data_IF_331938738452
#
_entry.id   IF_331938738452
#
_cell.length_a   1.000
_cell.length_b   1.000
_cell.length_c   1.000
_cell.angle_alpha   90.00
_cell.angle_beta   90.00
_cell.angle_gamma   90.00
#
_symmetry.space_group_name_H-M   'P 1'
#
loop_
_entity.id
_entity.type
_entity.pdbx_description
1 polymer ?
#
# COMPACT_ATOMS: atom_id res chain seq x y z
N UNK A 1 15.45 -13.21 38.12
CA UNK A 1 16.27 -13.79 36.63
C UNK A 1 14.81 -12.17 36.19
N UNK A 2 15.27 -11.44 35.43
CA UNK A 2 14.56 -10.93 34.64
C UNK A 2 14.27 -11.76 33.43
N UNK A 3 12.76 -11.85 33.02
CA UNK A 3 13.13 -12.58 31.71
C UNK A 3 13.35 -11.45 30.77
N UNK A 4 14.39 -12.13 29.64
CA UNK A 4 15.39 -11.44 28.98
C UNK A 4 13.90 -11.38 27.57
N UNK A 5 13.03 -10.44 27.53
CA UNK A 5 11.54 -10.53 26.23
C UNK A 5 12.89 -10.23 25.12
N UNK A 6 12.56 -10.79 24.54
CA UNK A 6 13.09 -10.49 22.83
C UNK A 6 12.23 -9.55 22.61
N UNK A 7 13.92 -8.59 21.75
CA UNK A 7 13.17 -7.81 21.10
C UNK A 7 12.56 -7.91 19.40
N UNK A 8 11.34 -7.47 19.21
CA UNK A 8 11.16 -7.59 17.85
C UNK A 8 11.41 -6.03 17.13
N UNK A 9 12.09 -6.35 15.72
CA UNK A 9 12.32 -5.25 14.84
C UNK A 9 11.00 -5.51 13.78
N UNK A 10 10.66 -3.90 13.68
CA UNK A 10 9.75 -3.94 12.47
C UNK A 10 10.61 -2.53 11.57
N UNK A 11 10.82 -2.75 10.42
CA UNK A 11 11.55 -1.83 9.56
C UNK A 11 10.85 -1.92 8.02
N UNK A 12 10.86 -0.16 7.64
CA UNK A 12 10.68 -0.70 6.37
C UNK A 12 9.64 0.70 6.21
N UNK A 13 8.83 0.86 4.56
CA UNK A 13 7.82 1.24 4.04
C UNK A 13 6.52 0.88 4.90
N UNK A 14 5.25 1.94 4.69
CA UNK A 14 3.96 1.86 5.12
C UNK A 14 3.70 -0.02 4.87
N UNK A 15 4.12 -0.14 3.58
CA UNK A 15 3.56 -1.12 2.72
C UNK A 15 4.01 -2.79 4.03
N UNK A 16 5.30 -2.47 4.14
CA UNK A 16 5.95 -3.46 5.18
C UNK A 16 5.13 -3.35 6.24
N UNK A 17 5.07 -2.11 6.76
CA UNK A 17 4.10 -2.47 8.29
C UNK A 17 2.90 -3.12 7.80
N UNK A 18 2.17 -2.74 7.10
CA UNK A 18 1.02 -3.66 7.04
C UNK A 18 1.12 -5.32 6.92
N UNK A 19 2.30 -5.37 6.40
CA UNK A 19 2.57 -6.90 6.50
C UNK A 19 2.93 -7.04 7.56
N UNK A 20 3.62 -6.58 8.38
CA UNK A 20 3.27 -6.81 10.66
C UNK A 20 2.52 -6.92 10.86
N UNK A 21 1.34 -5.85 10.98
CA UNK A 21 0.53 -5.41 11.60
C UNK A 21 -0.69 -6.56 11.88
N UNK A 22 -0.59 -8.06 11.04
CA UNK A 22 -1.40 -9.19 11.71
C UNK A 22 -0.80 -9.80 12.81
N UNK A 23 0.36 -9.69 12.31
CA UNK A 23 1.24 -10.49 13.37
C UNK A 23 1.19 -9.94 14.96
N UNK A 24 1.45 -7.95 14.59
CA UNK A 24 1.62 -7.41 15.69
C UNK A 24 0.13 -7.73 16.51
N UNK A 25 -0.96 -7.64 16.02
CA UNK A 25 -2.52 -7.59 16.49
C UNK A 25 -2.79 -8.49 17.19
N UNK A 26 -2.34 -9.92 16.71
CA UNK A 26 -2.36 -11.35 16.85
C UNK A 26 -1.86 -11.34 18.94
N UNK A 27 -0.62 -11.06 18.80
CA UNK A 27 0.29 -11.21 19.71
C UNK A 27 0.33 -10.00 20.87
N UNK A 28 -0.71 -9.04 20.77
CA UNK A 28 -1.47 -7.56 21.65
C UNK A 28 -1.52 -8.49 23.23
N UNK A 29 -1.74 -8.95 23.94
CA UNK A 29 -1.80 -9.75 24.98
C UNK A 29 -0.82 -9.83 25.57
N UNK A 30 0.22 -10.73 24.74
CA UNK A 30 1.78 -10.94 25.15
C UNK A 30 2.74 -10.29 25.15
N UNK A 31 2.76 -9.05 24.47
CA UNK A 31 3.32 -7.91 24.31
C UNK A 31 4.62 -8.27 23.94
N UNK A 32 5.31 -9.02 23.10
CA UNK A 32 6.70 -8.48 22.67
C UNK A 32 7.14 -7.22 22.72
N UNK A 33 8.27 -7.10 22.62
CA UNK A 33 8.83 -5.41 23.07
C UNK A 33 8.80 -5.50 21.33
N UNK A 34 8.76 -4.14 20.80
CA UNK A 34 8.62 -3.85 19.34
C UNK A 34 9.89 -2.35 18.97
N UNK A 35 10.81 -2.32 18.61
CA UNK A 35 11.71 -1.42 17.81
C UNK A 35 10.83 -1.71 16.45
N UNK A 36 11.00 -0.43 16.52
CA UNK A 36 10.06 0.57 15.14
C UNK A 36 10.98 1.12 14.20
N UNK A 37 11.76 0.98 13.64
CA UNK A 37 12.27 1.96 12.50
C UNK A 37 11.40 2.76 11.34
N UNK A 38 11.42 3.81 10.99
CA UNK A 38 10.63 3.63 10.07
C UNK A 38 10.77 5.08 9.32
N UNK A 39 10.79 5.28 7.98
CA UNK A 39 11.05 6.38 7.14
C UNK A 39 9.55 7.64 7.06
N UNK A 40 8.33 6.98 7.77
CA UNK A 40 7.17 7.65 7.59
C UNK A 40 6.46 7.40 9.28
N UNK A 41 6.38 9.11 9.72
CA UNK A 41 5.60 8.95 10.62
C UNK A 41 4.33 8.49 10.90
N UNK A 42 3.61 8.49 9.94
CA UNK A 42 2.48 8.08 10.26
C UNK A 42 2.33 6.70 10.66
N UNK A 43 3.08 6.22 10.54
CA UNK A 43 2.81 4.67 11.10
C UNK A 43 2.63 4.68 12.68
N UNK A 44 3.43 5.88 12.94
CA UNK A 44 3.17 5.41 14.70
C UNK A 44 1.48 5.94 15.02
N UNK A 45 1.29 6.65 14.28
CA UNK A 45 -0.39 6.93 14.71
C UNK A 45 -1.07 5.80 13.92
N UNK A 46 -0.49 4.58 13.01
CA UNK A 46 -1.30 3.74 12.81
C UNK A 46 -1.17 3.01 13.87
N UNK A 47 -0.01 2.70 14.81
CA UNK A 47 0.40 1.63 15.88
C UNK A 47 -1.10 2.06 17.13
N UNK A 48 -0.51 3.54 17.26
CA UNK A 48 -1.90 3.78 18.53
C UNK A 48 -3.34 3.48 18.15
N UNK A 49 -3.62 3.97 17.15
CA UNK A 49 -4.98 3.47 16.62
C UNK A 49 -5.47 2.00 16.64
N UNK A 50 -4.24 0.82 16.65
CA UNK A 50 -4.65 -0.40 16.73
C UNK A 50 -4.14 -0.87 18.41
N UNK A 51 -3.66 0.12 19.07
CA UNK A 51 -3.14 0.12 20.71
C UNK A 51 -2.13 -1.13 20.63
N UNK A 52 -1.13 -1.42 19.49
CA UNK A 52 -0.03 -1.84 19.58
C UNK A 52 0.97 -0.98 20.68
N UNK A 53 1.66 -1.47 21.33
CA UNK A 53 3.22 -0.64 21.81
C UNK A 53 4.10 -1.05 21.70
N UNK A 54 4.80 0.05 21.46
CA UNK A 54 5.97 0.00 20.44
C UNK A 54 6.79 0.77 21.40
N UNK A 55 8.36 -0.22 22.05
CA UNK A 55 9.08 0.82 22.76
C UNK A 55 10.21 1.74 22.52
N UNK A 56 10.32 1.61 21.13
CA UNK A 56 11.24 3.06 20.78
C UNK A 56 10.85 3.04 19.18
N UNK A 57 10.19 4.12 18.30
CA UNK A 57 10.44 4.32 17.29
C UNK A 57 11.56 4.97 16.99
N UNK A 58 12.18 4.62 15.45
CA UNK A 58 13.55 5.55 15.18
C UNK A 58 13.63 5.64 13.54
N UNK A 59 13.04 7.03 13.77
CA UNK A 59 13.03 7.84 12.31
C UNK A 59 14.03 7.59 11.10
N UNK A 60 14.56 7.46 10.13
CA UNK A 60 15.75 7.49 9.52
C UNK A 60 15.06 8.26 7.96
N UNK A 61 15.80 8.60 7.24
CA UNK A 61 15.52 9.55 6.06
C UNK A 61 16.17 9.01 4.64
N UNK A 62 17.04 7.91 4.92
CA UNK A 62 17.40 7.46 3.30
C UNK A 62 18.36 6.04 3.82
N UNK A 63 18.77 5.39 3.02
CA UNK A 63 19.39 4.26 2.83
C UNK A 63 20.74 3.99 4.20
N UNK A 64 21.75 5.54 3.83
CA UNK A 64 22.80 5.35 4.79
C UNK A 64 22.75 5.98 5.90
N UNK A 65 21.57 7.07 6.31
CA UNK A 65 21.02 6.56 7.59
C UNK A 65 20.67 6.01 8.36
N UNK A 66 19.96 4.78 7.66
CA UNK A 66 19.35 3.57 7.87
C UNK A 66 21.23 3.13 8.44
N UNK A 67 21.49 2.58 7.84
CA UNK A 67 22.67 1.93 8.44
C UNK A 67 23.48 2.78 9.63
N UNK A 68 23.58 3.88 9.47
CA UNK A 68 24.16 4.45 10.58
C UNK A 68 23.05 4.42 12.20
N UNK A 69 22.28 4.28 11.71
CA UNK A 69 20.87 4.22 12.82
C UNK A 69 21.16 2.71 13.88
N UNK A 70 21.02 1.73 13.07
CA UNK A 70 21.44 0.52 12.60
C UNK A 70 22.73 0.13 13.87
N UNK A 71 23.98 0.83 13.12
CA UNK A 71 25.24 1.03 14.65
C UNK A 71 25.02 1.57 15.49
N UNK A 72 24.21 3.12 15.91
CA UNK A 72 23.99 3.68 16.57
C UNK A 72 22.74 3.02 17.88
N UNK A 73 22.45 2.20 17.51
CA UNK A 73 21.60 1.22 18.15
C UNK A 73 22.18 0.35 19.07
N UNK A 74 23.08 0.18 18.99
CA UNK A 74 24.16 -0.73 19.40
C UNK A 74 23.52 -2.24 20.16
N UNK A 75 23.25 -3.09 19.23
CA UNK A 75 21.92 -4.24 19.59
C UNK A 75 22.93 -5.40 19.92
N UNK A 76 23.15 -5.08 21.42
CA UNK A 76 23.67 -6.14 22.05
C UNK A 76 22.49 -7.46 22.24
N UNK A 77 21.29 -6.87 22.15
CA UNK A 77 20.43 -7.74 22.58
C UNK A 77 19.89 -8.55 21.25
N UNK A 78 19.62 -10.38 21.23
CA UNK A 78 19.10 -11.15 20.49
C UNK A 78 17.75 -10.40 19.57
N UNK A 79 17.66 -9.76 18.63
CA UNK A 79 16.50 -9.26 17.85
C UNK A 79 16.30 -10.41 16.77
N UNK A 80 15.39 -10.52 16.66
CA UNK A 80 14.27 -11.03 15.91
C UNK A 80 13.78 -10.00 14.54
N UNK A 81 13.50 -10.36 13.64
CA UNK A 81 12.40 -9.53 12.83
C UNK A 81 10.84 -9.95 13.02
N UNK A 82 9.92 -8.63 12.67
CA UNK A 82 8.66 -9.38 13.34
C UNK A 82 8.14 -10.56 11.52
N UNK A 83 7.40 -11.19 12.16
CA UNK A 83 6.97 -11.81 11.06
C UNK A 83 5.86 -11.18 10.15
N UNK A 84 6.26 -11.45 8.55
CA UNK A 84 5.33 -10.77 7.74
C UNK A 84 4.09 -12.04 7.88
N UNK A 85 2.73 -11.38 7.42
CA UNK A 85 1.62 -11.82 6.98
C UNK A 85 1.10 -11.56 5.66
N UNK A 86 0.51 -12.04 4.81
CA UNK A 86 0.04 -12.00 3.33
C UNK A 86 -1.34 -11.34 3.20
N UNK A 87 -2.02 -11.79 4.51
CA UNK A 87 -3.67 -11.51 4.73
C UNK A 87 -4.12 -11.30 6.31
N UNK A 88 -4.82 -10.52 6.19
CA UNK A 88 -5.92 -10.34 7.23
C UNK A 88 -6.47 -11.64 7.28
N UNK A 89 -6.77 -12.12 8.70
CA UNK A 89 -7.81 -12.83 8.89
C UNK A 89 -9.66 -12.28 8.97
N UNK A 90 -9.22 -10.98 9.22
CA UNK A 90 -10.50 -10.28 9.64
C UNK A 90 -10.06 -8.73 9.52
N UNK A 91 -10.80 -8.22 9.03
CA UNK A 91 -11.18 -6.53 8.56
C UNK A 91 -10.53 -5.67 9.82
N UNK A 92 -9.62 -5.27 10.35
CA UNK A 92 -8.77 -4.70 11.23
C UNK A 92 -9.65 -3.06 11.29
N UNK A 93 -10.33 -2.79 10.07
CA UNK A 93 -10.24 -0.77 9.97
C UNK A 93 -12.17 -0.84 10.01
N UNK A 94 -11.86 0.09 10.77
CA UNK A 94 -13.62 0.09 11.26
C UNK A 94 -14.26 0.42 10.06
N UNK A 95 -15.67 -0.04 9.88
CA UNK A 95 -16.42 0.65 8.20
C UNK A 95 -16.31 2.06 8.27
N UNK A 96 -16.32 2.76 7.43
CA UNK A 96 -16.68 4.16 6.93
C UNK A 96 -18.32 4.11 6.43
N UNK A 97 -18.64 5.60 6.70
CA UNK A 97 -20.07 5.96 6.17
C UNK A 97 -19.79 5.42 4.54
N UNK A 98 -20.26 4.66 3.61
CA UNK A 98 -20.27 4.45 2.54
C UNK A 98 -20.33 6.28 1.58
N UNK A 99 -19.20 6.23 0.64
CA UNK A 99 -18.95 7.30 0.06
C UNK A 99 -20.01 7.67 -1.13
N UNK A 100 -20.38 6.77 -1.73
CA UNK A 100 -21.33 6.59 -2.92
C UNK A 100 -23.07 5.55 -2.20
N UNK A 101 -24.25 6.01 -3.13
CA UNK A 101 -25.06 5.86 -3.05
C UNK A 101 -26.01 5.11 -3.73
N UNK A 102 -25.61 4.89 -5.01
CA UNK A 102 -26.06 5.02 -6.27
C UNK A 102 -26.56 3.77 -6.71
N UNK A 103 -26.03 2.59 -5.99
CA UNK A 103 -26.10 0.86 -5.99
C UNK A 103 -25.07 0.62 -7.53
N UNK A 104 -23.57 1.48 -7.98
CA UNK A 104 -22.83 0.71 -8.79
C UNK A 104 -21.65 0.53 -7.61
N UNK A 105 -21.00 -0.54 -8.53
CA UNK A 105 -19.72 -0.91 -7.51
C UNK A 105 -18.46 0.20 -7.36
N UNK A 106 -18.12 -0.28 -6.45
CA UNK A 106 -16.55 0.78 -5.99
C UNK A 106 -15.49 0.74 -6.70
N UNK A 107 -14.71 1.25 -7.13
CA UNK A 107 -13.47 1.02 -7.63
C UNK A 107 -12.43 2.08 -6.90
N UNK A 108 -11.56 1.14 -6.04
CA UNK A 108 -10.47 2.27 -5.79
C UNK A 108 -8.84 2.62 -6.82
N UNK A 109 -8.88 3.49 -6.79
CA UNK A 109 -7.91 3.57 -7.82
C UNK A 109 -6.58 4.71 -7.45
N UNK A 110 -5.25 4.26 -7.44
CA UNK A 110 -3.92 4.89 -6.86
C UNK A 110 -2.92 5.04 -7.75
N UNK A 111 -2.93 6.58 -8.38
CA UNK A 111 -2.02 6.42 -9.66
C UNK A 111 -0.69 6.61 -9.34
N UNK A 112 -0.04 6.78 -8.05
CA UNK A 112 1.30 7.11 -7.61
C UNK A 112 2.22 6.37 -6.70
N UNK A 113 3.28 5.87 -7.24
CA UNK A 113 3.93 4.67 -6.48
C UNK A 113 4.49 5.58 -5.12
N UNK A 114 5.49 5.13 -4.62
CA UNK A 114 6.15 5.84 -3.23
C UNK A 114 7.02 6.87 -3.84
N UNK A 115 7.02 8.07 -3.05
CA UNK A 115 7.98 9.42 -2.91
C UNK A 115 9.11 9.01 -3.14
N UNK A 116 9.33 8.74 -2.20
CA UNK A 116 10.95 7.78 -2.27
C UNK A 116 11.55 6.89 -3.03
N UNK A 117 10.77 6.65 -3.48
CA UNK A 117 10.80 5.16 -4.81
C UNK A 117 10.72 6.20 -6.50
N UNK A 118 9.92 7.26 -6.67
CA UNK A 118 10.23 8.10 -8.03
C UNK A 118 11.51 9.04 -7.51
N UNK A 119 11.83 9.17 -6.49
CA UNK A 119 13.15 10.37 -6.45
C UNK A 119 14.23 9.12 -6.54
N UNK A 120 14.39 8.38 -6.17
CA UNK A 120 15.10 6.63 -6.79
C UNK A 120 15.30 6.64 -8.09
N UNK A 121 14.21 6.81 -8.58
CA UNK A 121 14.09 6.21 -9.86
C UNK A 121 14.37 7.46 -10.95
N UNK A 122 14.18 8.36 -10.72
CA UNK A 122 14.87 10.21 -11.55
C UNK A 122 16.13 9.19 -11.62
N UNK A 123 16.76 9.49 -10.11
CA UNK A 123 18.39 9.58 -10.25
C UNK A 123 19.42 8.34 -10.68
N UNK A 124 18.01 7.32 -11.25
CA UNK A 124 18.76 6.28 -11.82
C UNK A 124 18.22 6.41 -12.82
N UNK A 125 17.72 7.27 -13.90
CA UNK A 125 17.48 7.82 -14.94
C UNK A 125 16.24 6.69 -15.13
N UNK A 126 15.08 6.15 -14.57
CA UNK A 126 14.32 5.34 -14.79
C UNK A 126 12.87 6.27 -14.76
N UNK A 127 11.71 5.50 -15.65
CA UNK A 127 10.60 6.49 -15.60
C UNK A 127 9.83 6.20 -14.18
N UNK A 128 8.91 7.48 -13.86
CA UNK A 128 7.95 7.24 -12.25
C UNK A 128 7.35 5.71 -12.93
N UNK A 129 7.06 5.76 -11.74
CA UNK A 129 5.48 4.38 -11.41
C UNK A 129 4.05 5.06 -10.94
N UNK A 130 4.02 5.63 -12.45
CA UNK A 130 2.41 6.52 -12.47
C UNK A 130 2.06 6.11 -13.42
N UNK A 131 0.45 5.71 -12.88
CA UNK A 131 -0.58 5.56 -13.83
C UNK A 131 -0.85 6.81 -14.19
N UNK A 132 -1.42 6.95 -15.92
CA UNK A 132 -1.78 7.70 -16.48
C UNK A 132 -3.09 8.33 -16.00
N UNK A 133 -3.60 9.68 -15.42
CA UNK A 133 -4.58 10.48 -14.91
C UNK A 133 -5.58 9.98 -16.02
N UNK A 134 -5.60 9.30 -17.00
CA UNK A 134 -6.73 9.34 -18.11
C UNK A 134 -7.46 7.76 -17.25
N UNK A 135 -7.40 7.07 -17.10
CA UNK A 135 -7.21 6.02 -16.54
C UNK A 135 -8.65 5.98 -15.64
N UNK A 136 -8.68 7.18 -14.99
CA UNK A 136 -9.89 7.78 -14.23
C UNK A 136 -11.38 8.09 -15.02
N UNK A 137 -11.24 8.40 -15.70
CA UNK A 137 -12.20 8.97 -16.79
C UNK A 137 -12.60 7.88 -17.95
N UNK A 138 -11.17 6.55 -18.25
CA UNK A 138 -11.81 5.24 -18.94
C UNK A 138 -12.51 4.10 -18.03
N UNK A 139 -12.55 4.36 -16.80
CA UNK A 139 -13.33 3.77 -15.80
C UNK A 139 -14.64 4.34 -15.26
N UNK A 140 -15.23 5.79 -15.68
CA UNK A 140 -16.40 6.13 -15.28
C UNK A 140 -17.45 5.29 -14.98
N UNK A 141 -17.37 4.06 -15.75
CA UNK A 141 -18.71 3.07 -15.69
C UNK A 141 -18.98 2.70 -14.13
N UNK A 142 -18.08 3.05 -13.12
CA UNK A 142 -17.76 2.17 -11.80
C UNK A 142 -17.48 4.44 -10.68
N UNK A 143 -18.17 3.95 -9.39
CA UNK A 143 -17.63 4.90 -8.72
C UNK A 143 -16.39 4.99 -8.76
N UNK A 144 -15.52 5.94 -8.16
CA UNK A 144 -14.19 5.35 -8.12
C UNK A 144 -14.04 6.51 -7.10
N UNK A 145 -13.10 5.97 -5.86
CA UNK A 145 -11.97 6.03 -4.70
C UNK A 145 -10.88 6.63 -5.66
N UNK A 146 -10.69 7.96 -5.76
CA UNK A 146 -9.00 8.76 -6.24
C UNK A 146 -8.21 8.39 -4.96
N UNK A 147 -7.02 7.27 -4.47
CA UNK A 147 -6.60 7.68 -3.44
C UNK A 147 -4.67 8.28 -4.07
N UNK A 148 -4.46 9.65 -2.76
CA UNK A 148 -3.15 10.11 -2.91
C UNK A 148 -2.95 11.10 -2.14
N UNK A 149 -1.83 11.69 -1.91
CA UNK A 149 -1.56 12.48 -0.95
C UNK A 149 -2.11 14.09 -1.87
N UNK A 150 -2.75 15.00 -1.40
CA UNK A 150 -3.13 16.03 -1.99
C UNK A 150 -2.73 16.72 -2.86
N UNK A 151 -1.64 17.11 -2.88
CA UNK A 151 -0.98 17.70 -4.32
C UNK A 151 -0.32 16.49 -5.22
N UNK A 152 -0.04 15.33 -4.54
CA UNK A 152 -0.35 14.23 -6.23
C UNK A 152 -1.76 14.52 -7.53
N UNK A 153 -3.13 14.66 -6.11
CA UNK A 153 -4.14 14.92 -6.91
C UNK A 153 -4.18 15.66 -7.25
N UNK A 154 -3.78 17.28 -6.57
CA UNK A 154 -4.26 17.80 -7.73
C UNK A 154 -3.22 18.34 -9.04
N UNK A 155 -1.98 17.59 -9.19
CA UNK A 155 -1.23 17.37 -10.09
C UNK A 155 -1.79 16.72 -10.86
N UNK A 156 -3.00 15.97 -11.08
CA UNK A 156 -3.76 14.95 -12.29
C UNK A 156 -4.72 16.08 -13.00
N UNK A 157 -5.12 17.31 -12.28
CA UNK A 157 -6.04 17.84 -13.07
C UNK A 157 -7.26 17.53 -12.62
N UNK A 158 -7.76 16.21 -12.52
CA UNK A 158 -8.89 15.97 -12.29
C UNK A 158 -10.29 16.57 -11.82
N UNK A 159 -11.07 16.39 -11.51
CA UNK A 159 -12.07 17.02 -10.94
C UNK A 159 -13.12 15.80 -9.85
N UNK A 160 -13.02 16.19 -8.76
CA UNK A 160 -14.28 15.85 -8.46
C UNK A 160 -16.21 15.15 -8.96
N UNK A 161 -16.38 14.19 -8.91
CA UNK A 161 -17.80 13.97 -9.40
C UNK A 161 -18.54 13.77 -8.71
N UNK A 162 -19.91 12.75 -9.04
CA UNK A 162 -20.82 12.24 -8.30
C UNK A 162 -20.57 10.56 -8.19
N UNK A 163 -19.88 10.38 -9.22
CA UNK A 163 -18.98 9.36 -9.35
C UNK A 163 -17.20 9.23 -9.22
N UNK A 164 -16.77 10.38 -8.69
CA UNK A 164 -15.47 10.40 -8.32
C UNK A 164 -15.09 10.86 -7.27
N UNK A 165 -14.67 10.54 -6.02
CA UNK A 165 -14.52 11.09 -5.00
C UNK A 165 -12.72 11.14 -4.57
N UNK A 166 -12.53 12.31 -4.07
CA UNK A 166 -10.68 12.08 -3.64
C UNK A 166 -10.70 11.56 -2.06
N UNK A 167 -9.64 10.96 -2.08
CA UNK A 167 -9.03 10.08 -0.38
C UNK A 167 -8.03 10.83 -0.02
N UNK A 168 -8.08 11.97 0.27
CA UNK A 168 -7.42 13.18 0.42
C UNK A 168 -6.94 13.51 2.04
N UNK A 169 -6.34 14.20 1.93
CA UNK A 169 -6.18 14.77 3.67
C UNK A 169 -6.29 13.92 4.96
N UNK A 170 -6.60 12.70 4.74
CA UNK A 170 -6.90 11.68 5.80
C UNK A 170 -5.55 10.84 6.49
N UNK A 171 -6.01 10.69 7.62
CA UNK A 171 -4.33 10.29 8.26
C UNK A 171 -4.94 8.55 7.71
N UNK A 172 -3.46 7.80 8.12
CA UNK A 172 -3.88 6.38 7.22
C UNK A 172 -4.30 5.44 7.75
N UNK A 173 -4.76 5.76 8.90
CA UNK A 173 -6.12 4.30 9.34
C UNK A 173 -7.30 5.01 8.85
N UNK A 174 -7.43 6.44 8.53
CA UNK A 174 -9.14 6.89 7.82
C UNK A 174 -8.47 6.25 6.33
N UNK A 175 -7.66 6.60 5.24
CA UNK A 175 -7.17 6.43 4.18
C UNK A 175 -7.38 4.97 4.03
N UNK A 176 -6.94 4.20 4.53
CA UNK A 176 -7.00 2.68 4.47
C UNK A 176 -8.58 1.64 5.52
N UNK A 177 -9.27 2.51 5.92
CA UNK A 177 -10.45 2.47 6.61
C UNK A 177 -11.52 2.28 4.84
N UNK A 178 -11.35 3.45 3.99
CA UNK A 178 -11.54 3.48 2.84
C UNK A 178 -11.70 2.61 1.68
N UNK A 179 -10.15 2.06 1.81
CA UNK A 179 -9.59 1.14 0.90
C UNK A 179 -10.70 -0.28 1.23
N UNK A 180 -10.61 -0.22 2.39
CA UNK A 180 -12.17 -1.69 2.72
C UNK A 180 -13.36 -1.37 2.11
N UNK A 181 -13.53 -0.42 1.57
CA UNK A 181 -14.89 -0.02 1.05
C UNK A 181 -14.91 -0.22 -0.43
N UNK A 182 -13.93 -0.96 -1.08
CA UNK A 182 -13.43 -0.72 -2.86
C UNK A 182 -14.19 -2.31 -2.62
N UNK A 183 -14.87 -2.52 -3.84
CA UNK A 183 -15.33 -3.55 -4.68
C UNK A 183 -13.91 -4.50 -5.12
N UNK A 184 -13.25 -3.39 -5.96
CA UNK A 184 -11.91 -3.74 -6.60
C UNK A 184 -11.20 -2.46 -6.36
N UNK A 185 -9.61 -2.81 -6.86
CA UNK A 185 -8.47 -1.98 -7.05
C UNK A 185 -7.74 -1.84 -8.09
N UNK A 186 -7.46 -1.05 -8.42
CA UNK A 186 -6.82 -0.09 -9.50
C UNK A 186 -5.33 0.48 -9.16
N UNK A 187 -3.93 -0.23 -9.26
CA UNK A 187 -3.18 0.64 -8.36
C UNK A 187 -1.63 0.44 -9.17
N UNK A 188 -0.74 1.68 -9.32
CA UNK A 188 0.27 1.52 -9.15
C UNK A 188 1.22 0.72 -7.92
N UNK A 189 2.48 0.17 -8.21
CA UNK A 189 3.62 -0.50 -6.67
C UNK A 189 3.58 0.36 -5.47
N UNK A 190 2.49 0.49 -4.90
CA UNK A 190 2.50 1.21 -3.61
C UNK A 190 2.10 0.67 -2.14
N UNK A 191 1.71 1.03 -1.18
CA UNK A 191 1.21 0.95 0.32
C UNK A 191 -0.21 0.65 0.19
N UNK A 192 -1.11 1.44 -0.55
CA UNK A 192 -2.59 0.87 -1.14
C UNK A 192 -2.97 -0.21 -1.66
N UNK A 193 -2.34 -0.31 -2.63
CA UNK A 193 -2.17 -1.98 -3.56
C UNK A 193 -1.86 -2.94 -2.28
N UNK A 194 -1.00 -2.76 -1.62
CA UNK A 194 -0.44 -4.13 -0.50
C UNK A 194 -1.61 -4.07 0.46
N UNK A 195 -2.13 -3.38 0.84
CA UNK A 195 -3.64 -3.23 1.78
C UNK A 195 -4.81 -3.84 1.31
N UNK A 196 -5.31 -3.41 -0.03
CA UNK A 196 -6.31 -4.13 -0.95
C UNK A 196 -5.86 -5.43 -1.22
N UNK A 197 -4.74 -5.85 -1.34
CA UNK A 197 -4.36 -7.41 -1.24
C UNK A 197 -4.91 -8.00 0.09
N UNK A 198 -3.80 -7.47 1.45
CA UNK A 198 -4.16 -8.01 2.03
C UNK A 198 -5.54 -7.95 2.90
N UNK A 199 -6.66 -7.20 2.49
CA UNK A 199 -7.83 -7.45 2.56
C UNK A 199 -8.71 -8.39 1.51
N UNK A 200 -7.76 -9.04 0.98
CA UNK A 200 -8.15 -9.72 -0.18
C UNK A 200 -9.08 -9.37 -1.20
N UNK A 201 -9.10 -8.16 -1.46
CA UNK A 201 -9.93 -7.11 -2.10
C UNK A 201 -9.24 -7.60 -4.14
N UNK A 202 -9.80 -7.88 -4.96
CA UNK A 202 -9.43 -7.78 -6.10
C UNK A 202 -8.69 -7.03 -6.56
N UNK A 203 -7.38 -6.50 -6.78
CA UNK A 203 -6.68 -6.04 -7.33
C UNK A 203 -6.03 -6.11 -8.27
N UNK A 204 -6.03 -5.14 -9.45
CA UNK A 204 -5.46 -5.08 -10.68
C UNK A 204 -4.36 -4.24 -10.54
N UNK A 205 -2.60 -4.60 -10.57
CA UNK A 205 -1.84 -3.93 -10.39
C UNK A 205 -0.94 -3.85 -12.04
N UNK A 206 -0.76 -2.26 -12.06
CA UNK A 206 0.24 -1.61 -13.17
C UNK A 206 1.48 -1.43 -12.78
N UNK A 207 2.49 -2.39 -13.27
CA UNK A 207 3.50 -2.31 -12.54
C UNK A 207 4.88 -1.68 -13.55
N UNK A 208 5.35 -0.81 -12.79
CA UNK A 208 6.86 -0.63 -13.65
C UNK A 208 7.72 -1.64 -14.32
N UNK A 209 8.16 -1.50 -15.64
CA UNK A 209 9.38 -2.90 -15.75
C UNK A 209 10.43 -2.72 -14.73
N UNK A 210 10.50 -3.18 -14.08
CA UNK A 210 11.63 -3.81 -13.07
C UNK A 210 12.16 -4.82 -12.75
N UNK A 211 13.22 -4.83 -12.83
CA UNK A 211 14.14 -5.92 -12.51
C UNK A 211 14.18 -6.58 -11.31
N UNK A 212 13.34 -5.87 -10.19
CA UNK A 212 13.56 -6.00 -8.70
C UNK A 212 12.80 -7.09 -8.35
N UNK A 213 13.14 -8.85 -8.76
CA UNK A 213 12.70 -9.71 -8.38
C UNK A 213 12.60 -10.46 -6.93
N UNK A 214 13.44 -9.31 -6.00
CA UNK A 214 13.17 -9.62 -4.32
C UNK A 214 11.65 -8.84 -4.39
N UNK A 215 11.60 -7.36 -4.72
CA UNK A 215 9.69 -7.31 -4.77
C UNK A 215 8.99 -8.13 -5.27
N UNK A 216 9.22 -8.67 -6.36
CA UNK A 216 8.18 -9.47 -6.86
C UNK A 216 7.52 -10.49 -5.96
N UNK A 217 8.70 -11.10 -5.35
CA UNK A 217 8.75 -12.29 -4.53
C UNK A 217 7.75 -12.28 -3.08
N UNK A 218 8.00 -10.39 -2.83
CA UNK A 218 7.52 -10.57 -1.14
C UNK A 218 5.82 -9.68 -1.42
N UNK A 219 5.63 -8.88 -2.31
CA UNK A 219 4.41 -7.78 -2.48
C UNK A 219 3.46 -8.03 -3.39
N UNK A 220 3.82 -9.17 -4.34
CA UNK A 220 3.17 -9.31 -5.46
C UNK A 220 2.61 -10.83 -5.78
N UNK A 221 3.40 -11.70 -6.04
CA UNK A 221 3.64 -13.39 -6.08
C UNK A 221 2.36 -13.73 -4.86
N UNK A 222 3.05 -13.61 -3.68
CA UNK A 222 1.53 -14.11 -2.73
C UNK A 222 0.06 -13.98 -3.24
N UNK A 223 -0.20 -12.56 -3.28
CA UNK A 223 -1.25 -12.26 -4.09
C UNK A 223 -1.74 -12.65 -5.18
N UNK A 224 -1.03 -13.03 -6.66
CA UNK A 224 -1.26 -13.27 -7.42
C UNK A 224 -0.90 -15.05 -7.18
N UNK A 225 -0.31 -15.46 -6.67
CA UNK A 225 -0.37 -17.38 -6.64
C UNK A 225 -2.45 -17.37 -5.50
N UNK A 226 -2.88 -16.83 -4.95
CA UNK A 226 -3.64 -16.46 -3.77
C UNK A 226 -5.17 -15.97 -5.28
N UNK A 227 -4.97 -15.45 -6.23
CA UNK A 227 -5.94 -15.26 -6.87
C UNK A 227 -6.40 -14.06 -6.79
N UNK A 228 -5.63 -12.94 -5.63
CA UNK A 228 -6.51 -11.66 -5.32
C UNK A 228 -6.22 -10.70 -6.45
N UNK A 229 -4.49 -10.81 -7.00
CA UNK A 229 -4.18 -10.12 -7.29
C UNK A 229 -3.80 -10.16 -9.07
N UNK A 230 -3.93 -9.88 -10.32
CA UNK A 230 -3.72 -9.84 -11.66
C UNK A 230 -2.26 -8.46 -11.76
N UNK A 231 -1.72 -8.80 -12.71
CA UNK A 231 -0.64 -7.80 -12.73
C UNK A 231 -0.38 -7.62 -14.29
N UNK A 232 0.18 -6.62 -14.63
CA UNK A 232 0.42 -5.85 -15.78
C UNK A 232 1.71 -4.74 -15.93
N UNK A 233 2.56 -5.61 -16.86
CA UNK A 233 3.75 -4.84 -16.60
C UNK A 233 3.65 -3.43 -17.80
N UNK A 234 3.89 -2.58 -17.24
CA UNK A 234 3.99 -1.11 -18.44
C UNK A 234 4.91 -0.44 -18.47
N UNK A 235 5.75 -0.19 -19.49
CA UNK A 235 6.92 0.75 -19.81
C UNK A 235 5.74 2.47 -19.59
N UNK A 236 5.94 2.67 -18.45
CA UNK A 236 5.98 4.47 -18.16
C UNK A 236 6.25 5.61 -18.92
N UNK A 237 6.65 5.40 -20.58
CA UNK A 237 6.69 6.14 -21.27
C UNK A 237 6.48 5.75 -22.73
N UNK A 238 5.84 4.66 -22.65
CA UNK A 238 5.45 3.90 -23.88
C UNK A 238 4.13 4.57 -24.45
N UNK A 239 4.34 4.05 -26.03
CA UNK A 239 3.47 5.17 -26.62
C UNK A 239 1.46 4.25 -26.01
N UNK A 240 0.83 5.31 -26.24
CA UNK A 240 -0.56 5.02 -26.14
C UNK A 240 -1.22 3.17 -26.23
N UNK A 241 -0.88 2.65 -27.55
CA UNK A 241 -0.81 1.78 -27.79
C UNK A 241 -0.60 0.64 -26.53
N UNK A 242 0.37 0.69 -25.58
CA UNK A 242 0.62 0.09 -24.32
C UNK A 242 -0.29 0.45 -23.93
N UNK A 243 -0.75 1.62 -23.38
CA UNK A 243 -1.50 2.08 -22.12
C UNK A 243 -3.39 1.08 -23.12
N UNK A 244 -4.04 1.21 -23.77
CA UNK A 244 -4.80 0.43 -24.43
C UNK A 244 -5.30 -0.99 -23.93
N UNK A 245 -3.91 -1.26 -24.29
CA UNK A 245 -3.55 -2.77 -23.77
C UNK A 245 -3.90 -2.95 -22.60
N UNK A 246 -3.14 -2.34 -21.72
CA UNK A 246 -3.38 -2.07 -20.45
C UNK A 246 -4.86 -1.74 -19.76
N UNK A 247 -5.59 -0.78 -20.42
CA UNK A 247 -6.79 -0.40 -20.21
C UNK A 247 -7.83 -1.52 -20.47
N UNK A 248 -7.70 -1.90 -21.37
CA UNK A 248 -9.01 -3.58 -22.25
C UNK A 248 -8.12 -4.91 -21.08
N UNK A 249 -7.23 -5.03 -20.51
CA UNK A 249 -6.85 -6.17 -19.66
C UNK A 249 -7.87 -5.72 -17.88
N UNK A 250 -7.53 -4.63 -17.93
CA UNK A 250 -8.10 -3.43 -16.57
C UNK A 250 -9.56 -4.26 -16.68
N UNK A 251 -10.34 -3.44 -17.80
CA UNK A 251 -11.47 -3.40 -17.62
C UNK A 251 -11.56 -4.99 -17.60
N UNK A 252 -11.37 -5.87 -18.49
CA UNK A 252 -11.77 -7.69 -18.24
C UNK A 252 -11.51 -8.26 -16.86
N UNK A 253 -10.52 -7.74 -16.47
CA UNK A 253 -10.11 -8.10 -15.17
C UNK A 253 -11.06 -7.99 -14.00
N UNK A 254 -11.86 -6.24 -14.09
CA UNK A 254 -12.84 -5.85 -12.85
C UNK A 254 -14.07 -6.55 -13.64
N UNK A 255 -14.39 -6.63 -14.69
CA UNK A 255 -15.50 -6.91 -15.05
C UNK A 255 -16.04 -8.78 -14.69
N UNK A 256 -14.70 -9.68 -14.41
CA UNK A 256 -14.87 -11.25 -14.34
C UNK A 256 -14.96 -10.72 -12.92
N UNK A 257 -13.96 -10.19 -11.99
CA UNK A 257 -14.37 -9.75 -10.53
C UNK A 257 -15.43 -9.17 -10.01
N UNK A 258 -16.31 -8.23 -10.66
CA UNK A 258 -17.07 -7.42 -10.06
C UNK A 258 -18.58 -8.22 -10.45
N UNK A 259 -18.68 -9.60 -11.89
CA UNK A 259 -19.43 -9.88 -11.63
C UNK A 259 -20.31 -10.98 -11.08
N UNK A 260 -19.65 -11.25 -10.18
CA UNK A 260 -19.92 -12.33 -9.34
C UNK A 260 -20.44 -11.47 -7.17
#
# INVERSE_FOLDING_TARGET
MQEQKNLLIAEGGLGDFLQFLPFMLANKPNRPRYLVLVHFKGVQDLFKKFGIKVERFVTYTLDDEKAKKWKELNVTEAFSQVPRTWFFEENPFKPQKPVFNNGKKTIGIHLNGSKNSLDTRIKQGKPPKELPPKIVEDLSDYNILLFGLPEEVQATGLKQSDTVKFITYLDIYQSLSYVAQCDAMVASDSSIKSMSSMLKIPTFLWMGDNEDYWRDLYFVDPYVKAGVMKTFRYVFAAEDREYQRGLQLTKEYLNDVLST
#
